data_IF_516279785644
#
_entry.id   IF_516279785644
#
_cell.length_a   1.000
_cell.length_b   1.000
_cell.length_c   1.000
_cell.angle_alpha   90.00
_cell.angle_beta   90.00
_cell.angle_gamma   90.00
#
_symmetry.space_group_name_H-M   'P 1'
#
loop_
_entity.id
_entity.type
_entity.pdbx_description
1 polymer ?
#
# COMPACT_ATOMS: atom_id res chain seq x y z
N UNK A 1 -48.85 5.63 10.52
CA UNK A 1 -47.36 6.88 10.49
C UNK A 1 -46.44 6.66 9.41
N UNK A 2 -46.94 7.86 7.76
CA UNK A 2 -45.87 7.94 6.60
C UNK A 2 -44.56 7.88 6.62
N UNK A 3 -43.65 7.43 7.05
CA UNK A 3 -42.47 7.51 6.94
C UNK A 3 -42.13 8.30 5.69
N UNK A 4 -41.36 9.56 5.31
CA UNK A 4 -40.99 10.24 4.57
C UNK A 4 -39.64 10.07 3.98
N UNK A 5 -39.67 8.83 2.96
CA UNK A 5 -38.45 8.79 2.05
C UNK A 5 -37.73 10.07 1.86
N UNK A 6 -36.73 10.27 3.28
CA UNK A 6 -35.29 11.11 2.42
C UNK A 6 -34.99 10.16 1.25
N UNK A 7 -35.37 10.63 -0.40
CA UNK A 7 -34.62 10.95 -0.98
C UNK A 7 -33.37 11.65 -1.39
N UNK A 8 -32.23 11.32 -0.25
CA UNK A 8 -31.06 12.24 -0.26
C UNK A 8 -30.56 12.32 -2.00
N UNK A 9 -30.69 13.78 -2.17
CA UNK A 9 -30.07 14.48 -3.61
C UNK A 9 -28.43 14.04 -3.49
N UNK A 10 -27.74 13.31 -4.11
CA UNK A 10 -26.90 13.06 -4.25
C UNK A 10 -26.06 13.69 -5.00
N UNK A 11 -26.58 14.64 -5.81
CA UNK A 11 -25.73 15.88 -6.22
C UNK A 11 -26.24 16.97 -5.20
N UNK A 12 -26.65 17.26 -4.09
CA UNK A 12 -26.72 18.52 -3.33
C UNK A 12 -25.51 18.41 -2.25
N UNK A 13 -24.73 17.17 -1.94
CA UNK A 13 -24.37 16.74 -0.92
C UNK A 13 -22.31 17.33 -1.73
N UNK A 14 -22.28 16.54 -2.80
CA UNK A 14 -21.12 16.97 -3.12
C UNK A 14 -20.82 18.55 -4.11
N UNK A 15 -22.06 19.01 -4.04
CA UNK A 15 -21.92 20.54 -5.14
C UNK A 15 -20.99 21.64 -4.29
N UNK A 16 -20.44 21.71 -2.75
CA UNK A 16 -19.37 22.45 -2.16
C UNK A 16 -18.01 21.51 -2.63
N UNK A 17 -18.31 20.33 -3.02
CA UNK A 17 -16.45 20.32 -2.99
C UNK A 17 -16.23 20.19 -4.59
N UNK A 18 -17.54 20.10 -5.43
CA UNK A 18 -17.23 20.69 -6.92
C UNK A 18 -16.78 21.82 -6.70
N UNK A 19 -17.63 22.72 -6.34
CA UNK A 19 -17.46 24.50 -6.56
C UNK A 19 -15.66 24.55 -6.26
N UNK A 20 -15.78 24.12 -4.82
CA UNK A 20 -13.92 24.38 -4.19
C UNK A 20 -13.04 23.48 -5.24
N UNK A 21 -13.29 22.47 -6.02
CA UNK A 21 -12.56 21.98 -7.07
C UNK A 21 -12.07 22.68 -8.45
N UNK A 22 -13.48 23.21 -8.77
CA UNK A 22 -13.25 24.36 -9.96
C UNK A 22 -12.90 25.77 -9.61
N UNK A 23 -12.62 26.22 -8.41
CA UNK A 23 -12.18 27.32 -7.48
C UNK A 23 -10.92 27.12 -8.01
N UNK A 24 -10.17 26.18 -7.54
CA UNK A 24 -9.24 25.83 -7.10
C UNK A 24 -8.19 25.83 -8.33
N UNK A 25 -8.75 24.65 -9.42
CA UNK A 25 -8.86 24.50 -10.71
C UNK A 25 -8.35 26.16 -11.53
N UNK A 26 -9.27 26.96 -11.71
CA UNK A 26 -9.11 28.01 -12.28
C UNK A 26 -8.47 28.82 -11.23
N UNK A 27 -8.18 28.94 -10.39
CA UNK A 27 -6.98 29.69 -9.47
C UNK A 27 -5.71 29.12 -9.85
N UNK A 28 -5.55 27.66 -9.97
CA UNK A 28 -4.01 27.33 -10.76
C UNK A 28 -4.18 27.57 -12.15
N UNK A 29 -4.94 27.51 -13.18
CA UNK A 29 -4.99 28.24 -14.21
C UNK A 29 -4.61 29.55 -14.49
N UNK A 30 -4.95 30.23 -13.80
CA UNK A 30 -4.90 32.09 -13.49
C UNK A 30 -3.40 32.27 -12.86
N UNK A 31 -2.82 31.40 -12.28
CA UNK A 31 -1.42 31.80 -11.72
C UNK A 31 -0.39 30.72 -12.79
N UNK A 32 -0.90 30.15 -13.53
CA UNK A 32 0.42 29.65 -14.76
C UNK A 32 0.21 30.19 -15.63
N UNK A 33 -1.15 31.11 -16.38
CA UNK A 33 -0.63 31.95 -17.49
C UNK A 33 -0.49 33.27 -16.80
N UNK A 34 -0.10 33.88 -15.63
CA UNK A 34 0.73 35.00 -15.10
C UNK A 34 1.95 34.66 -15.01
N UNK A 35 2.79 33.16 -14.92
CA UNK A 35 3.35 33.24 -14.55
C UNK A 35 4.69 32.67 -16.13
N UNK A 36 3.33 32.33 -17.23
CA UNK A 36 3.81 32.52 -18.37
C UNK A 36 5.29 30.97 -18.72
N UNK A 37 5.50 30.35 -17.59
CA UNK A 37 6.47 29.80 -17.48
C UNK A 37 5.93 28.27 -17.13
N UNK A 38 5.82 27.19 -18.40
CA UNK A 38 5.26 25.48 -18.22
C UNK A 38 6.31 24.59 -17.77
N UNK A 39 7.86 25.17 -17.87
CA UNK A 39 8.82 24.92 -16.77
C UNK A 39 8.48 24.31 -15.59
N UNK A 40 7.98 25.81 -14.59
CA UNK A 40 8.13 25.62 -13.45
C UNK A 40 6.62 25.86 -12.86
N UNK A 41 5.47 26.11 -13.77
CA UNK A 41 3.91 25.95 -13.08
C UNK A 41 3.18 25.35 -15.07
N UNK A 42 3.33 24.45 -15.03
CA UNK A 42 2.20 24.01 -16.41
C UNK A 42 0.83 24.59 -15.79
N UNK A 43 0.07 25.22 -16.74
CA UNK A 43 -1.46 24.90 -17.17
C UNK A 43 -1.95 23.57 -16.37
N UNK A 44 -3.29 23.70 -15.79
CA UNK A 44 -4.39 22.38 -16.08
C UNK A 44 -4.84 21.48 -17.64
N UNK A 45 -4.80 22.86 -18.39
CA UNK A 45 -5.25 22.17 -19.93
C UNK A 45 -3.53 22.06 -20.57
N UNK A 46 -2.38 22.99 -20.30
CA UNK A 46 -1.52 21.88 -20.84
C UNK A 46 -0.77 20.47 -19.97
N UNK A 47 -1.28 20.61 -18.80
CA UNK A 47 -1.23 18.67 -18.32
C UNK A 47 -2.07 17.69 -19.13
N UNK A 48 -2.93 18.27 -19.40
CA UNK A 48 -4.50 17.17 -20.29
C UNK A 48 -4.07 17.31 -21.38
N UNK A 49 -3.44 18.12 -22.31
CA UNK A 49 -3.19 18.53 -23.80
C UNK A 49 -1.55 16.87 -24.00
N UNK A 50 -0.46 17.27 -22.71
CA UNK A 50 0.16 16.87 -22.73
C UNK A 50 0.26 15.38 -22.54
N UNK A 51 -0.98 14.93 -21.81
CA UNK A 51 -1.29 13.74 -20.99
C UNK A 51 -1.91 12.81 -22.56
N UNK A 52 -2.59 13.72 -23.50
CA UNK A 52 -2.88 13.30 -24.38
C UNK A 52 -1.94 12.80 -25.43
N UNK A 53 -1.05 13.39 -25.62
CA UNK A 53 -0.17 13.54 -26.23
C UNK A 53 0.73 12.36 -26.35
N UNK A 54 1.50 12.41 -25.18
CA UNK A 54 2.03 11.34 -24.19
C UNK A 54 1.82 9.59 -24.45
N UNK A 55 0.59 9.55 -24.09
CA UNK A 55 -0.37 8.41 -23.55
C UNK A 55 0.11 6.87 -24.36
N UNK A 56 0.67 7.27 -25.48
CA UNK A 56 1.74 6.11 -26.69
C UNK A 56 2.75 6.05 -25.61
N UNK A 57 3.82 6.59 -25.56
CA UNK A 57 4.94 6.35 -24.75
C UNK A 57 4.40 6.07 -23.32
N UNK A 58 3.53 6.72 -22.52
CA UNK A 58 2.74 6.33 -21.28
C UNK A 58 2.58 4.61 -21.14
N UNK A 59 2.01 4.42 -21.94
CA UNK A 59 1.46 3.19 -21.99
C UNK A 59 2.33 2.05 -22.17
N UNK A 60 3.05 2.13 -23.61
CA UNK A 60 3.80 1.24 -24.03
C UNK A 60 4.95 1.22 -23.50
N UNK A 61 5.79 2.38 -22.85
CA UNK A 61 7.27 2.27 -22.68
C UNK A 61 7.26 2.27 -21.19
N UNK A 62 6.82 3.30 -20.99
CA UNK A 62 6.68 3.76 -19.26
C UNK A 62 5.99 3.07 -17.90
N UNK A 63 4.80 2.77 -18.41
CA UNK A 63 3.84 1.68 -17.95
C UNK A 63 4.62 0.71 -17.36
N UNK A 64 4.99 -0.22 -18.79
CA UNK A 64 5.28 -1.38 -18.72
C UNK A 64 7.15 -1.70 -17.75
N UNK A 65 7.76 -0.65 -17.42
CA UNK A 65 8.75 -0.27 -16.88
C UNK A 65 9.21 -0.18 -15.62
N UNK A 66 7.62 0.84 -15.27
CA UNK A 66 7.54 0.85 -14.21
C UNK A 66 7.19 -0.55 -12.97
N UNK A 67 5.91 -1.28 -13.64
CA UNK A 67 5.35 -1.87 -13.55
C UNK A 67 6.22 -3.28 -13.10
N UNK A 68 7.39 -3.64 -14.12
CA UNK A 68 8.49 -4.47 -13.60
C UNK A 68 9.15 -4.39 -12.56
N UNK A 69 9.18 -3.09 -12.80
CA UNK A 69 10.04 -2.58 -11.12
C UNK A 69 9.23 -2.63 -9.77
N UNK A 70 8.42 -2.57 -9.87
CA UNK A 70 7.71 -2.59 -8.58
C UNK A 70 7.37 -4.19 -8.31
N UNK A 71 6.94 -4.89 -9.55
CA UNK A 71 6.66 -6.29 -9.62
C UNK A 71 7.90 -7.05 -8.99
N UNK A 72 9.10 -6.73 -9.66
CA UNK A 72 10.20 -7.47 -9.07
C UNK A 72 10.68 -6.90 -7.69
N UNK A 73 10.65 -5.99 -7.66
CA UNK A 73 11.00 -5.58 -5.91
C UNK A 73 9.97 -5.86 -4.77
N UNK A 74 8.82 -5.86 -5.59
CA UNK A 74 7.53 -6.24 -4.35
C UNK A 74 7.70 -7.74 -4.00
N UNK A 75 8.14 -8.82 -5.32
CA UNK A 75 8.08 -10.11 -5.17
C UNK A 75 9.33 -10.26 -4.17
N UNK A 76 10.60 -9.44 -4.36
CA UNK A 76 11.70 -9.70 -3.47
C UNK A 76 11.16 -9.57 -2.00
N UNK A 77 10.56 -8.36 -1.68
CA UNK A 77 10.26 -8.05 -0.71
C UNK A 77 9.06 -8.93 -0.08
N UNK A 78 8.24 -9.97 -0.83
CA UNK A 78 7.73 -10.43 0.35
C UNK A 78 8.32 -11.81 0.58
N UNK A 79 9.33 -12.31 -0.44
CA UNK A 79 9.94 -13.58 0.02
C UNK A 79 10.77 -12.88 1.15
N UNK A 80 11.21 -12.27 1.18
CA UNK A 80 12.72 -12.29 2.29
C UNK A 80 11.51 -11.66 3.26
N UNK A 81 10.60 -10.82 3.54
CA UNK A 81 9.99 -10.15 4.23
C UNK A 81 8.63 -11.39 5.49
N UNK A 82 8.50 -12.23 4.09
CA UNK A 82 7.84 -13.85 4.74
C UNK A 82 8.68 -14.41 5.66
N UNK A 83 10.10 -14.72 4.73
CA UNK A 83 11.07 -15.89 5.51
C UNK A 83 11.91 -15.11 6.61
N UNK A 84 11.44 -13.57 6.96
CA UNK A 84 12.17 -13.03 8.11
C UNK A 84 10.83 -12.95 9.21
N UNK A 85 10.05 -12.91 8.84
CA UNK A 85 8.55 -13.03 9.77
C UNK A 85 8.23 -14.29 10.19
N UNK A 86 8.88 -15.45 9.69
CA UNK A 86 8.93 -16.83 9.87
C UNK A 86 9.88 -17.20 10.87
N UNK A 87 10.97 -16.64 10.63
CA UNK A 87 12.54 -16.49 11.43
C UNK A 87 12.15 -16.03 12.85
N UNK A 88 11.48 -14.82 13.05
CA UNK A 88 11.38 -14.67 13.98
C UNK A 88 10.19 -15.35 15.10
N UNK A 89 8.81 -15.54 14.26
CA UNK A 89 7.98 -16.80 14.78
C UNK A 89 9.06 -17.83 15.54
N UNK A 90 9.68 -18.37 14.71
CA UNK A 90 10.46 -19.98 15.21
C UNK A 90 11.12 -20.06 16.10
N UNK A 91 12.08 -18.62 15.98
CA UNK A 91 13.21 -18.59 17.07
C UNK A 91 13.09 -17.47 18.15
N UNK A 92 12.83 -17.52 19.11
CA UNK A 92 13.01 -16.15 19.93
C UNK A 92 13.93 -15.42 20.16
N UNK A 93 15.13 -16.25 19.82
CA UNK A 93 16.69 -15.53 19.71
C UNK A 93 16.74 -14.38 18.43
N UNK A 94 16.35 -15.11 17.23
CA UNK A 94 16.44 -14.20 16.50
C UNK A 94 15.09 -13.37 16.24
N UNK A 95 14.19 -13.28 17.07
CA UNK A 95 13.06 -12.19 17.25
C UNK A 95 13.92 -10.88 18.12
N UNK A 96 14.51 -11.29 19.16
CA UNK A 96 15.15 -10.40 20.09
C UNK A 96 16.31 -9.83 19.29
N UNK A 97 17.03 -9.81 18.29
CA UNK A 97 17.91 -9.70 17.81
C UNK A 97 17.06 -8.81 16.46
N UNK A 98 16.86 -9.67 15.78
CA UNK A 98 16.41 -8.54 14.38
C UNK A 98 14.94 -7.54 14.45
N UNK A 99 13.92 -7.81 15.98
CA UNK A 99 12.74 -7.16 15.71
C UNK A 99 13.02 -5.41 15.91
N UNK A 100 13.87 -5.74 17.06
CA UNK A 100 14.23 -4.12 17.23
C UNK A 100 15.13 -3.19 16.34
N UNK A 101 15.79 -4.30 15.36
CA UNK A 101 16.63 -3.67 14.23
C UNK A 101 15.70 -3.34 13.05
N UNK A 102 14.13 -3.90 13.04
CA UNK A 102 13.83 -4.13 11.85
C UNK A 102 13.03 -2.41 12.51
N UNK A 103 12.25 -2.07 13.15
CA UNK A 103 11.02 -1.01 13.43
C UNK A 103 12.92 -0.46 13.72
N UNK A 104 14.10 -0.07 14.02
CA UNK A 104 14.70 0.99 14.29
C UNK A 104 15.15 1.21 12.55
N UNK A 105 14.84 0.65 11.89
CA UNK A 105 15.39 1.07 10.30
C UNK A 105 14.19 1.61 10.05
N UNK A 106 13.25 1.66 9.94
CA UNK A 106 12.18 2.50 9.62
C UNK A 106 11.83 3.75 10.43
N UNK A 107 12.90 4.57 10.99
CA UNK A 107 13.16 5.77 11.21
C UNK A 107 14.44 6.27 10.27
N UNK A 108 14.68 5.57 9.60
CA UNK A 108 15.11 6.33 8.16
C UNK A 108 14.87 6.29 7.04
N UNK A 109 14.66 7.92 6.55
CA UNK A 109 13.30 7.93 5.82
C UNK A 109 14.14 7.51 4.54
N UNK A 110 13.07 6.59 3.73
CA UNK A 110 13.78 5.91 2.50
C UNK A 110 13.80 6.94 1.43
N UNK A 111 13.34 7.88 1.34
CA UNK A 111 13.25 9.09 0.37
C UNK A 111 14.70 9.78 0.28
N UNK A 112 15.61 10.21 1.50
CA UNK A 112 16.93 10.11 1.43
C UNK A 112 18.01 8.73 1.14
N UNK A 113 17.40 7.48 0.69
CA UNK A 113 18.60 6.59 0.38
C UNK A 113 18.13 6.71 -1.02
N UNK A 114 17.14 6.97 -1.59
CA UNK A 114 17.09 6.66 -2.67
C UNK A 114 18.09 7.17 -4.07
N UNK A 115 18.78 8.76 -3.77
CA UNK A 115 19.86 9.11 -4.27
C UNK A 115 21.28 8.53 -4.52
N UNK A 116 20.95 8.01 -2.90
CA UNK A 116 22.38 7.21 -2.80
C UNK A 116 22.40 5.95 -3.19
N UNK A 117 21.19 5.00 -3.61
CA UNK A 117 21.34 4.24 -4.37
C UNK A 117 21.37 4.44 -6.25
N UNK A 118 21.33 5.71 -6.44
CA UNK A 118 21.48 6.08 -7.88
C UNK A 118 22.86 6.76 -7.94
N UNK A 119 23.74 7.37 -6.64
CA UNK A 119 25.19 7.64 -6.93
C UNK A 119 25.95 6.06 -7.09
N UNK A 120 25.51 4.95 -6.07
CA UNK A 120 26.07 3.44 -6.19
C UNK A 120 25.57 2.88 -7.41
N UNK A 121 24.61 2.66 -7.65
CA UNK A 121 24.27 2.22 -8.88
C UNK A 121 24.11 2.54 -10.29
N UNK A 122 24.16 3.80 -10.46
CA UNK A 122 23.59 4.40 -11.54
C UNK A 122 22.16 4.69 -11.81
N UNK A 123 21.89 5.00 -12.69
CA UNK A 123 20.78 5.34 -13.49
C UNK A 123 19.92 3.82 -13.89
N UNK A 124 20.00 2.75 -13.41
CA UNK A 124 19.88 1.44 -13.46
C UNK A 124 18.29 1.36 -13.09
N UNK A 125 17.59 0.13 -13.65
CA UNK A 125 16.73 -0.45 -12.75
C UNK A 125 17.04 -1.17 -11.66
N UNK A 126 18.01 -1.83 -11.55
CA UNK A 126 18.47 -2.29 -9.96
C UNK A 126 18.29 -0.81 -8.80
N UNK A 127 18.77 0.12 -9.15
CA UNK A 127 18.59 1.20 -8.04
C UNK A 127 16.99 1.62 -7.64
N UNK A 128 16.48 1.56 -9.02
CA UNK A 128 14.55 1.52 -8.59
C UNK A 128 14.03 0.56 -7.97
N UNK A 129 14.74 -0.74 -8.17
CA UNK A 129 14.25 -2.09 -7.21
C UNK A 129 14.41 -1.71 -6.09
N UNK A 130 16.14 -1.58 -6.00
CA UNK A 130 16.18 -1.97 -4.55
C UNK A 130 14.94 -0.72 -3.20
N UNK A 131 15.42 0.40 -3.81
CA UNK A 131 14.28 1.69 -2.90
C UNK A 131 12.84 0.70 -2.83
N UNK A 132 12.44 0.10 -4.50
CA UNK A 132 11.23 -0.85 -3.95
C UNK A 132 11.16 -1.70 -2.83
N UNK A 133 12.53 -2.22 -2.79
CA UNK A 133 12.52 -3.79 -1.52
C UNK A 133 12.53 -2.73 -0.42
N UNK A 134 13.36 -1.60 -0.58
CA UNK A 134 13.30 -1.06 0.81
C UNK A 134 11.88 -0.49 1.49
N UNK A 135 11.65 -0.15 0.71
CA UNK A 135 9.83 0.51 0.85
C UNK A 135 9.31 -0.68 1.21
N UNK A 136 9.22 -1.58 0.73
CA UNK A 136 7.71 -2.57 0.73
C UNK A 136 8.16 -3.61 2.15
N UNK A 137 9.58 -4.02 1.90
CA UNK A 137 10.13 -5.14 2.78
C UNK A 137 9.90 -5.21 4.25
N UNK A 138 10.45 -3.84 4.85
CA UNK A 138 9.85 -3.66 6.51
C UNK A 138 8.62 -3.89 6.75
N UNK A 139 7.63 -3.35 6.45
CA UNK A 139 6.16 -3.22 6.41
C UNK A 139 5.98 -4.26 6.34
N UNK A 140 6.25 -5.11 4.82
CA UNK A 140 5.24 -7.02 4.56
C UNK A 140 5.76 -7.66 6.06
N UNK A 141 7.43 -7.20 6.66
CA UNK A 141 7.83 -7.93 7.63
C UNK A 141 7.41 -7.89 8.38
N UNK A 142 7.07 -6.51 9.32
CA UNK A 142 6.21 -6.61 10.64
C UNK A 142 4.45 -7.02 10.62
N UNK A 143 4.33 -6.32 9.43
CA UNK A 143 2.46 -6.88 9.88
C UNK A 143 2.56 -8.62 9.45
N UNK A 144 3.54 -9.26 9.08
CA UNK A 144 3.40 -10.33 8.66
C UNK A 144 3.60 -10.85 10.44
N UNK A 145 4.75 -10.44 10.54
CA UNK A 145 5.28 -10.99 12.35
C UNK A 145 3.80 -11.00 13.27
N UNK A 146 3.27 -9.47 13.16
CA UNK A 146 2.50 -8.92 14.03
C UNK A 146 1.09 -10.14 13.74
N UNK A 147 0.60 -10.43 12.46
CA UNK A 147 -0.24 -11.67 12.05
C UNK A 147 0.00 -12.98 13.26
N UNK A 148 1.40 -13.21 12.63
CA UNK A 148 1.46 -14.58 14.11
C UNK A 148 1.57 -14.42 15.15
N UNK A 149 1.80 -13.19 15.83
CA UNK A 149 1.60 -12.73 16.91
C UNK A 149 -0.30 -12.47 17.25
N UNK A 150 -0.69 -12.06 16.88
CA UNK A 150 -2.19 -12.13 16.70
C UNK A 150 -2.87 -13.69 17.31
N UNK A 151 -2.40 -14.74 16.87
CA UNK A 151 -3.10 -15.86 17.40
C UNK A 151 -2.58 -16.23 18.56
N UNK A 152 -3.93 -16.15 19.97
CA UNK A 152 -3.56 -16.24 21.09
C UNK A 152 -2.77 -17.70 21.35
N UNK A 153 -1.75 -17.65 22.56
CA UNK A 153 -0.99 -18.77 22.82
C UNK A 153 -1.85 -20.25 23.12
N UNK A 154 -2.82 -19.96 24.06
CA UNK A 154 -4.07 -20.63 24.35
C UNK A 154 -4.34 -21.55 23.39
N UNK A 155 -4.98 -21.11 22.21
CA UNK A 155 -5.24 -21.56 20.90
C UNK A 155 -4.39 -22.28 20.52
N UNK A 156 -2.68 -22.24 20.04
CA UNK A 156 -1.90 -23.27 19.91
C UNK A 156 -2.04 -24.27 20.68
N UNK A 157 -1.89 -24.33 22.28
CA UNK A 157 -1.71 -24.89 23.17
C UNK A 157 -2.89 -25.92 23.13
N UNK A 158 -4.45 -25.39 22.75
CA UNK A 158 -5.38 -26.35 22.67
C UNK A 158 -5.00 -27.23 21.27
N UNK A 159 -4.52 -26.33 20.40
CA UNK A 159 -4.82 -27.58 19.26
C UNK A 159 -3.51 -28.68 19.25
N UNK A 160 -2.57 -28.46 20.33
CA UNK A 160 -1.09 -29.05 20.31
C UNK A 160 -2.12 -30.43 21.54
N UNK A 161 -2.98 -30.28 22.31
CA UNK A 161 -3.52 -31.00 23.54
C UNK A 161 -4.54 -31.85 22.22
N UNK A 162 -4.73 -31.43 21.14
CA UNK A 162 -5.69 -32.43 20.71
C UNK A 162 -4.48 -33.14 19.49
N UNK A 163 -3.24 -33.10 19.90
CA UNK A 163 -2.41 -33.73 18.93
C UNK A 163 -1.71 -33.38 17.47
N UNK A 164 -2.25 -31.82 17.26
CA UNK A 164 -1.80 -31.30 16.00
C UNK A 164 0.18 -31.41 16.24
N UNK A 165 0.67 -31.23 15.27
CA UNK A 165 2.16 -31.11 15.14
C UNK A 165 2.06 -29.44 15.14
N UNK A 166 3.47 -28.84 15.34
CA UNK A 166 4.01 -27.44 14.81
C UNK A 166 3.72 -27.02 13.46
N UNK A 167 4.00 -27.83 12.52
CA UNK A 167 3.66 -27.60 10.82
C UNK A 167 2.22 -27.39 11.06
N UNK A 168 1.20 -28.36 11.03
CA UNK A 168 0.05 -28.51 11.52
C UNK A 168 -0.32 -27.19 12.08
N UNK A 169 -0.31 -26.48 13.09
CA UNK A 169 -0.64 -25.16 13.97
C UNK A 169 -0.19 -24.05 12.74
N UNK A 170 1.52 -23.96 12.49
CA UNK A 170 2.00 -22.87 11.80
C UNK A 170 0.61 -22.78 10.91
N UNK A 171 0.56 -23.61 9.51
CA UNK A 171 -0.26 -23.95 8.37
C UNK A 171 -1.93 -23.88 8.24
N UNK A 172 -2.14 -24.32 9.41
CA UNK A 172 -3.66 -24.29 9.85
C UNK A 172 -4.12 -23.02 10.75
N UNK A 173 -3.24 -22.35 11.74
CA UNK A 173 -3.88 -21.15 12.61
C UNK A 173 -3.30 -20.32 12.30
N UNK A 174 -1.45 -20.16 12.34
CA UNK A 174 -1.02 -19.10 11.99
C UNK A 174 -0.94 -18.40 10.30
N UNK A 175 -0.96 -19.19 9.68
CA UNK A 175 -0.64 -18.78 7.89
C UNK A 175 -2.68 -17.94 8.03
N UNK A 176 -3.11 -19.20 8.06
CA UNK A 176 -5.02 -18.20 7.95
C UNK A 176 -5.19 -16.57 8.91
N UNK A 177 -4.25 -16.57 9.80
CA UNK A 177 -4.04 -15.73 11.25
C UNK A 177 -3.43 -14.45 10.44
N UNK A 178 -2.68 -14.71 9.73
CA UNK A 178 -1.77 -13.52 8.93
C UNK A 178 -2.69 -12.58 7.54
N UNK A 179 -3.36 -13.82 6.89
CA UNK A 179 -3.78 -13.26 5.39
C UNK A 179 -5.20 -11.95 6.18
N UNK A 180 -5.84 -11.77 7.17
CA UNK A 180 -6.62 -10.24 7.45
C UNK A 180 -5.44 -9.08 7.56
N UNK A 181 -4.40 -9.60 8.20
CA UNK A 181 -3.26 -8.42 8.05
C UNK A 181 -2.39 -7.77 6.82
N UNK A 182 -1.94 -9.15 5.75
CA UNK A 182 -1.52 -8.82 4.86
C UNK A 182 -2.03 -8.48 3.58
N UNK A 183 -3.58 -8.60 3.84
CA UNK A 183 -3.95 -7.55 2.87
C UNK A 183 -5.60 -6.62 3.06
N UNK A 184 -4.67 -5.33 3.99
CA UNK A 184 -5.82 -4.55 4.48
C UNK A 184 -6.48 -4.08 3.67
N UNK A 185 -6.14 -4.00 2.22
CA UNK A 185 -7.33 -3.20 0.68
C UNK A 185 -7.55 -4.21 0.90
N UNK A 186 -7.72 -5.90 0.47
CA UNK A 186 -8.89 -6.62 0.25
C UNK A 186 -9.87 -6.11 1.39
N UNK A 187 -9.60 -6.66 2.47
CA UNK A 187 -10.72 -6.42 3.60
C UNK A 187 -11.51 -4.73 3.13
N UNK A 188 -10.94 -4.00 3.08
CA UNK A 188 -12.06 -2.56 2.40
C UNK A 188 -12.49 -2.66 1.45
N UNK A 189 -12.18 -3.22 0.07
CA UNK A 189 -12.74 -3.54 -0.86
C UNK A 189 -14.09 -4.61 -0.62
N UNK A 190 -13.86 -5.75 0.30
CA UNK A 190 -15.02 -6.41 0.63
C UNK A 190 -16.12 -6.10 1.42
N UNK A 191 -15.50 -4.85 2.59
CA UNK A 191 -16.61 -4.88 3.12
C UNK A 191 -17.45 -2.82 2.78
N UNK A 192 -16.57 -2.49 1.84
CA UNK A 192 -17.86 -1.31 1.01
C UNK A 192 -18.75 -1.92 0.94
N UNK A 193 -18.95 -3.01 -0.58
CA UNK A 193 -20.08 -2.99 -1.14
C UNK A 193 -21.11 -3.47 -0.29
N UNK A 194 -20.73 -4.20 1.41
CA UNK A 194 -21.78 -4.89 2.47
C UNK A 194 -22.28 -4.24 3.22
N UNK A 195 -21.45 -2.75 3.11
CA UNK A 195 -22.06 -2.06 4.14
C UNK A 195 -23.49 -0.72 3.13
N UNK A 196 -23.04 -0.71 1.95
CA UNK A 196 -23.55 -0.11 1.02
C UNK A 196 -25.10 -1.09 1.12
N UNK A 197 -24.70 -2.43 0.60
CA UNK A 197 -26.53 -3.31 0.70
C UNK A 197 -27.07 -3.24 2.31
N UNK A 198 -26.52 -2.96 3.01
CA UNK A 198 -27.26 -3.36 4.52
C UNK A 198 -27.67 -1.80 4.87
N UNK A 199 -27.34 -0.33 3.91
CA UNK A 199 -28.07 0.87 4.43
C UNK A 199 -29.61 0.98 3.37
N UNK A 200 -29.29 -0.17 2.30
CA UNK A 200 -30.75 0.17 1.74
C UNK A 200 -31.56 -0.76 2.08
N UNK A 201 -31.40 -1.62 3.02
CA UNK A 201 -32.50 -2.23 3.76
C UNK A 201 -32.77 -2.43 5.10
N UNK A 202 -32.83 -1.67 5.53
CA UNK A 202 -33.17 -0.79 6.92
C UNK A 202 -33.57 0.33 7.06
#
# INVERSE_FOLDING_TARGET
MREKKKTGNLLGGNLPAAILVAVLLFLWQAAAMGIDAAYILPSPVQVVVRLWELRGPLFTAHLPATMSVVAIGLLISIVLGLGLAILMDVSETARKALYPLIIASQTIPTTALAPLFVLWFGYTIWSKVLVTILITFFPITITVFDGFKSVKTEMEELLFTFGADKRQIFLKLKVPAVLPYFFPLLKWLFRYPLSVQRSENG
#
